data_IF_463262016326
#
_entry.id   IF_463262016326
#
_cell.length_a   1.000
_cell.length_b   1.000
_cell.length_c   1.000
_cell.angle_alpha   90.00
_cell.angle_beta   90.00
_cell.angle_gamma   90.00
#
_symmetry.space_group_name_H-M   'P 1'
#
loop_
_entity.id
_entity.type
_entity.pdbx_description
1 polymer ?
#
# COMPACT_ATOMS: atom_id res chain seq x y z
N UNK A 1 -27.68 -27.83 23.92
CA UNK A 1 -26.79 -26.38 23.32
C UNK A 1 -27.62 -25.85 22.24
N UNK A 2 -27.75 -24.73 22.54
CA UNK A 2 -28.19 -23.56 22.01
C UNK A 2 -27.08 -22.84 21.18
N UNK A 3 -27.27 -23.02 19.74
CA UNK A 3 -25.68 -22.18 18.60
C UNK A 3 -26.57 -20.96 18.69
N UNK A 4 -25.98 -20.16 19.42
CA UNK A 4 -26.19 -18.16 19.13
C UNK A 4 -26.09 -18.25 17.97
N UNK A 5 -27.11 -18.01 17.18
CA UNK A 5 -27.40 -17.38 15.43
C UNK A 5 -26.30 -16.33 15.65
N UNK A 6 -25.25 -15.57 15.09
CA UNK A 6 -24.79 -14.68 14.84
C UNK A 6 -25.18 -13.02 14.19
N UNK A 7 -25.82 -12.48 14.89
CA UNK A 7 -26.78 -11.20 14.18
C UNK A 7 -26.00 -10.27 13.44
N UNK A 8 -26.36 -10.02 12.41
CA UNK A 8 -26.25 -9.78 11.06
C UNK A 8 -25.45 -8.66 11.39
N UNK A 9 -24.23 -7.59 11.39
CA UNK A 9 -23.82 -6.73 11.85
C UNK A 9 -24.57 -5.15 11.31
N UNK A 10 -24.96 -4.56 11.83
CA UNK A 10 -25.88 -3.27 11.17
C UNK A 10 -24.78 -2.55 9.81
N UNK A 11 -25.11 -1.91 8.91
CA UNK A 11 -24.72 -1.03 8.05
C UNK A 11 -24.34 -0.03 9.17
N UNK A 12 -23.58 0.37 10.16
CA UNK A 12 -22.73 1.42 10.65
C UNK A 12 -21.73 1.89 9.42
N UNK A 13 -22.05 2.49 8.82
CA UNK A 13 -20.86 3.98 8.14
C UNK A 13 -19.86 4.07 9.28
N UNK A 14 -18.63 3.15 9.41
CA UNK A 14 -17.51 3.26 10.21
C UNK A 14 -16.46 4.25 9.28
N UNK A 15 -16.93 5.53 9.52
CA UNK A 15 -16.03 6.49 8.89
C UNK A 15 -14.80 6.50 9.86
N UNK A 16 -13.98 5.77 9.41
CA UNK A 16 -12.81 5.27 9.83
C UNK A 16 -11.70 6.78 10.22
N UNK A 17 -11.69 7.75 10.96
CA UNK A 17 -11.13 8.77 11.59
C UNK A 17 -9.61 9.17 10.35
N UNK A 18 -9.19 8.13 10.02
CA UNK A 18 -8.02 7.77 9.37
C UNK A 18 -8.39 6.95 8.12
N UNK A 19 -9.92 7.49 7.07
CA UNK A 19 -9.90 6.86 6.04
C UNK A 19 -8.56 7.25 4.91
N UNK A 20 -7.22 6.91 4.81
CA UNK A 20 -6.61 6.59 3.29
C UNK A 20 -7.12 6.79 2.20
N UNK A 21 -7.22 7.30 1.54
CA UNK A 21 -7.69 6.80 -0.28
C UNK A 21 -6.67 6.95 -0.61
N UNK A 22 -7.13 5.52 -1.06
CA UNK A 22 -6.18 4.29 -1.73
C UNK A 22 -5.80 4.91 -3.37
N UNK A 23 -6.79 6.21 -3.87
CA UNK A 23 -6.81 6.58 -5.08
C UNK A 23 -5.97 7.29 -5.71
N UNK A 24 -5.45 8.12 -4.25
CA UNK A 24 -4.41 8.82 -4.09
C UNK A 24 -3.01 8.83 -4.52
N UNK A 25 -2.56 7.08 -3.95
CA UNK A 25 -1.28 6.92 -4.16
C UNK A 25 -0.90 6.42 -5.27
N UNK A 26 0.45 6.70 -5.99
CA UNK A 26 0.66 6.29 -7.40
C UNK A 26 0.98 4.42 -7.68
N UNK A 27 0.06 4.02 -8.05
CA UNK A 27 0.46 2.85 -8.98
C UNK A 27 1.53 2.21 -8.49
N UNK A 28 2.20 1.37 -8.00
CA UNK A 28 3.18 0.85 -8.46
C UNK A 28 3.71 -0.51 -9.27
N UNK A 29 4.62 -0.74 -10.12
CA UNK A 29 4.39 -1.62 -10.97
C UNK A 29 4.45 -2.88 -9.96
N UNK A 30 4.01 -3.88 -10.38
CA UNK A 30 4.16 -5.24 -9.83
C UNK A 30 5.11 -6.01 -10.86
N UNK A 31 6.15 -6.67 -10.67
CA UNK A 31 7.20 -7.40 -11.32
C UNK A 31 6.70 -8.91 -11.00
N UNK A 32 5.54 -9.63 -11.38
CA UNK A 32 5.08 -11.32 -10.93
C UNK A 32 6.20 -12.21 -10.59
N UNK A 33 7.27 -11.91 -12.08
CA UNK A 33 8.34 -12.77 -12.18
C UNK A 33 9.56 -12.91 -11.53
N UNK A 34 9.48 -11.99 -10.31
CA UNK A 34 10.64 -11.82 -9.41
C UNK A 34 10.16 -12.97 -8.25
N UNK A 35 11.18 -14.09 -7.92
CA UNK A 35 10.89 -14.75 -6.56
C UNK A 35 12.26 -15.71 -6.65
N UNK A 36 12.42 -15.31 -5.50
CA UNK A 36 13.26 -16.20 -4.52
C UNK A 36 12.79 -17.20 -3.53
N UNK A 37 14.46 -17.94 -3.75
CA UNK A 37 14.38 -19.55 -2.88
C UNK A 37 14.85 -19.14 -1.87
N UNK A 38 14.56 -19.44 -0.48
CA UNK A 38 15.16 -19.11 0.69
C UNK A 38 15.02 -20.61 1.22
N UNK A 39 15.86 -21.90 1.38
CA UNK A 39 15.76 -22.94 2.18
C UNK A 39 14.41 -23.66 1.52
N UNK A 40 14.22 -23.67 -0.05
CA UNK A 40 13.14 -24.18 -0.44
C UNK A 40 12.03 -23.59 -0.14
N UNK A 41 11.85 -22.25 0.29
CA UNK A 41 10.80 -21.93 0.25
C UNK A 41 10.88 -20.76 -0.44
N UNK A 42 9.51 -19.97 -1.41
CA UNK A 42 9.66 -19.18 -2.53
C UNK A 42 8.96 -18.14 -1.90
N UNK A 43 9.37 -17.09 -1.98
CA UNK A 43 9.42 -15.52 -1.37
C UNK A 43 9.27 -15.01 -3.00
N UNK A 44 8.10 -14.11 -3.63
CA UNK A 44 7.89 -13.01 -4.36
C UNK A 44 8.12 -11.48 -3.74
N UNK A 45 8.78 -11.26 -4.42
CA UNK A 45 9.65 -9.44 -4.24
C UNK A 45 8.97 -9.39 -5.69
N UNK A 46 7.79 -8.52 -5.94
CA UNK A 46 7.39 -8.01 -7.24
C UNK A 46 7.53 -6.30 -7.03
N UNK A 47 8.58 -5.76 -6.03
CA UNK A 47 9.13 -4.53 -5.72
C UNK A 47 10.88 -4.66 -5.86
N UNK A 48 11.46 -5.63 -6.29
CA UNK A 48 12.57 -5.76 -6.87
C UNK A 48 13.35 -4.55 -7.34
N UNK A 49 12.41 -3.86 -8.33
CA UNK A 49 12.87 -2.91 -8.79
C UNK A 49 13.21 -1.84 -7.80
N UNK A 50 12.63 -1.20 -7.23
CA UNK A 50 13.08 -0.28 -6.48
C UNK A 50 14.08 0.20 -5.38
N UNK A 51 14.77 -1.05 -5.69
CA UNK A 51 16.23 -1.28 -4.95
C UNK A 51 17.48 0.03 -5.77
N UNK A 52 17.35 -0.49 -6.83
CA UNK A 52 17.60 0.66 -7.83
C UNK A 52 17.60 1.94 -7.84
N UNK A 53 18.08 2.75 -7.07
CA UNK A 53 17.91 4.31 -6.03
C UNK A 53 18.00 5.21 -7.96
N UNK A 54 18.91 4.68 -8.75
CA UNK A 54 19.52 5.16 -9.72
C UNK A 54 18.89 5.40 -10.89
N UNK A 55 17.80 4.65 -11.06
CA UNK A 55 16.76 4.15 -11.98
C UNK A 55 16.08 5.15 -12.25
N UNK A 56 15.45 5.41 -13.70
CA UNK A 56 14.64 6.79 -14.13
C UNK A 56 13.07 6.50 -13.42
N UNK A 57 12.92 4.61 -13.15
CA UNK A 57 11.34 4.25 -12.69
C UNK A 57 11.06 4.64 -11.29
N UNK A 58 12.38 4.58 -10.53
CA UNK A 58 12.65 4.77 -8.89
C UNK A 58 12.18 5.95 -8.70
N UNK A 59 13.34 6.91 -9.87
CA UNK A 59 12.99 8.46 -9.36
C UNK A 59 11.77 9.14 -9.74
N UNK A 60 10.76 8.54 -10.61
CA UNK A 60 9.50 8.86 -11.21
C UNK A 60 8.62 8.70 -10.04
N UNK A 61 8.75 7.42 -9.54
CA UNK A 61 7.91 6.69 -8.40
C UNK A 61 7.80 7.66 -7.23
N UNK A 62 9.13 8.01 -6.68
CA UNK A 62 9.57 8.69 -5.67
C UNK A 62 8.80 9.92 -5.79
N UNK A 63 9.23 10.60 -6.77
CA UNK A 63 8.73 12.32 -7.09
C UNK A 63 6.99 11.74 -6.88
N UNK A 64 6.37 11.21 -7.33
CA UNK A 64 4.77 11.00 -7.32
C UNK A 64 4.32 10.71 -5.56
N UNK A 65 5.29 9.93 -4.92
CA UNK A 65 4.74 9.54 -3.89
C UNK A 65 5.09 11.04 -2.93
N UNK A 66 5.86 12.22 -2.94
CA UNK A 66 6.71 12.84 -2.60
C UNK A 66 5.59 14.38 -2.85
N UNK A 67 5.05 14.39 -3.91
CA UNK A 67 3.79 14.85 -4.17
C UNK A 67 2.48 14.82 -3.44
N UNK A 68 2.34 13.35 -2.97
CA UNK A 68 1.15 13.08 -2.04
C UNK A 68 1.60 13.67 -0.75
N UNK A 69 3.09 13.45 -0.24
CA UNK A 69 3.34 13.96 1.18
C UNK A 69 3.56 14.94 1.47
N UNK A 70 4.02 15.30 0.33
CA UNK A 70 3.97 17.20 0.66
C UNK A 70 2.94 18.29 1.07
N UNK A 71 2.17 17.84 0.43
CA UNK A 71 0.43 18.01 0.85
C UNK A 71 -0.02 18.14 1.78
N UNK A 72 0.47 16.88 3.06
CA UNK A 72 -0.33 16.40 3.74
C UNK A 72 0.66 17.34 5.05
N UNK A 73 2.23 16.79 4.84
CA UNK A 73 3.39 17.86 5.85
C UNK A 73 2.85 19.48 5.71
N UNK A 74 2.38 20.15 4.43
CA UNK A 74 1.99 21.33 4.37
C UNK A 74 0.83 21.67 5.15
N UNK A 75 0.10 20.82 5.67
CA UNK A 75 -1.57 20.72 6.19
C UNK A 75 -1.44 20.86 7.99
N UNK A 76 -0.31 19.75 7.83
CA UNK A 76 -0.01 19.57 9.51
C UNK A 76 0.37 21.04 10.35
N UNK A 77 1.45 21.21 9.69
CA UNK A 77 1.82 23.33 9.93
C UNK A 77 0.70 24.49 10.46
N UNK A 78 -0.23 23.94 10.20
CA UNK A 78 -1.28 25.04 10.20
C UNK A 78 -2.05 24.98 11.49
#
# INVERSE_FOLDING_TARGET
MAVRKRPKLATEEEHCDICIDSSRYPIARKDENIVDNFHGIEVRDPYRWLEDSDSKETKSYVHKLNAVSESFIASAGK
#
